data_IF_356434118697
#
_entry.id   IF_356434118697
#
_cell.length_a   1.000
_cell.length_b   1.000
_cell.length_c   1.000
_cell.angle_alpha   90.00
_cell.angle_beta   90.00
_cell.angle_gamma   90.00
#
_symmetry.space_group_name_H-M   'P 1'
#
loop_
_entity.id
_entity.type
_entity.pdbx_description
1 polymer ?
#
# COMPACT_ATOMS: atom_id res chain seq x y z
N UNK A 1 104.89 29.29 -16.40
CA UNK A 1 103.94 29.31 -14.69
C UNK A 1 102.72 28.82 -15.39
N UNK A 2 102.10 28.26 -14.56
CA UNK A 2 100.30 27.41 -15.06
C UNK A 2 100.09 26.57 -14.24
N UNK A 3 100.69 25.68 -13.61
CA UNK A 3 99.95 24.48 -14.08
C UNK A 3 99.79 23.57 -12.34
N UNK A 4 101.28 23.67 -11.46
CA UNK A 4 100.62 23.28 -10.33
C UNK A 4 100.17 23.90 -9.40
N UNK A 5 99.72 25.34 -9.24
CA UNK A 5 98.20 25.87 -8.85
C UNK A 5 96.83 25.39 -8.68
N UNK A 6 97.30 24.86 -9.96
CA UNK A 6 95.20 24.46 -10.57
C UNK A 6 94.96 23.10 -9.85
N UNK A 7 96.71 22.32 -9.51
CA UNK A 7 96.64 21.15 -8.87
C UNK A 7 96.23 20.70 -7.97
N UNK A 8 97.06 22.02 -6.68
CA UNK A 8 96.83 22.13 -5.65
C UNK A 8 95.18 22.52 -4.84
N UNK A 9 94.91 23.61 -5.82
CA UNK A 9 93.75 23.80 -6.05
C UNK A 9 92.07 23.13 -6.42
N UNK A 10 92.29 22.19 -7.08
CA UNK A 10 91.34 21.13 -7.45
C UNK A 10 91.34 20.01 -6.64
N UNK A 11 92.76 19.66 -5.76
CA UNK A 11 92.47 18.88 -4.75
C UNK A 11 91.85 19.08 -3.36
N UNK A 12 91.88 20.57 -3.00
CA UNK A 12 91.38 21.29 -2.20
C UNK A 12 90.02 21.51 -2.14
N UNK A 13 89.56 21.89 -3.36
CA UNK A 13 87.82 21.61 -3.95
C UNK A 13 87.12 20.86 -3.66
N UNK A 14 88.08 19.54 -4.37
CA UNK A 14 87.62 18.11 -3.92
C UNK A 14 87.28 17.32 -2.39
N UNK A 15 88.50 18.21 -2.00
CA UNK A 15 88.25 17.98 -0.47
C UNK A 15 87.29 18.59 0.61
N UNK A 16 86.76 20.19 -0.07
CA UNK A 16 85.83 20.54 0.74
C UNK A 16 83.72 20.58 0.12
N UNK A 17 84.29 19.83 -1.72
CA UNK A 17 83.11 19.21 -1.75
C UNK A 17 82.65 17.86 -1.42
N UNK A 18 83.95 17.28 -1.16
CA UNK A 18 83.68 15.38 -0.58
C UNK A 18 83.15 16.07 1.38
N UNK A 19 83.42 17.15 1.88
CA UNK A 19 82.88 17.00 3.57
C UNK A 19 81.47 18.23 2.99
N UNK A 20 81.34 18.54 2.42
CA UNK A 20 80.21 19.40 2.19
C UNK A 20 79.15 18.27 1.69
N UNK A 21 78.97 17.48 0.65
CA UNK A 21 78.43 16.23 0.08
C UNK A 21 78.51 15.23 1.79
N UNK A 22 79.60 14.91 2.36
CA UNK A 22 79.11 14.28 3.81
C UNK A 22 78.17 14.82 4.64
N UNK A 23 78.38 16.22 5.20
CA UNK A 23 77.62 17.17 6.29
C UNK A 23 75.99 17.16 5.23
N UNK A 24 75.87 17.12 4.26
CA UNK A 24 75.00 16.84 3.49
C UNK A 24 73.49 15.74 3.68
N UNK A 25 74.39 14.98 3.34
CA UNK A 25 74.25 13.39 3.79
C UNK A 25 74.03 13.05 4.90
N UNK A 26 74.50 13.30 5.96
CA UNK A 26 74.08 13.56 7.27
C UNK A 26 73.02 14.21 7.98
N UNK A 27 72.93 15.42 7.47
CA UNK A 27 71.88 16.02 7.52
C UNK A 27 70.34 15.55 7.10
N UNK A 28 70.59 15.41 5.71
CA UNK A 28 69.30 14.71 4.78
C UNK A 28 68.73 13.14 5.86
N UNK A 29 69.86 12.31 6.39
CA UNK A 29 69.39 11.31 7.54
C UNK A 29 69.25 11.61 8.70
N UNK A 30 69.52 12.83 9.12
CA UNK A 30 68.94 13.44 10.58
C UNK A 30 67.33 13.72 10.34
N UNK A 31 67.03 14.57 9.36
CA UNK A 31 65.66 14.88 8.89
C UNK A 31 65.09 13.90 8.72
N UNK A 32 65.30 12.48 7.51
CA UNK A 32 64.65 11.57 7.39
C UNK A 32 64.11 10.76 8.83
N UNK A 33 65.42 10.47 10.05
CA UNK A 33 65.00 10.27 11.37
C UNK A 33 63.52 10.88 11.83
N UNK A 34 64.16 12.17 11.75
CA UNK A 34 63.44 13.04 12.68
C UNK A 34 61.54 12.73 12.44
N UNK A 35 61.89 12.40 10.70
CA UNK A 35 60.19 12.92 10.26
C UNK A 35 59.70 11.22 10.26
N UNK A 36 60.06 10.10 10.54
CA UNK A 36 59.62 8.68 10.85
C UNK A 36 59.19 8.50 12.53
N UNK A 37 60.21 8.94 12.86
CA UNK A 37 59.81 9.39 14.52
C UNK A 37 58.82 10.38 15.38
N UNK A 38 58.42 11.25 14.45
CA UNK A 38 57.10 12.42 14.61
C UNK A 38 56.18 11.92 13.87
N UNK A 39 56.11 10.61 13.03
CA UNK A 39 54.76 10.59 12.35
C UNK A 39 54.02 9.91 13.64
N UNK A 40 52.60 10.74 13.73
CA UNK A 40 51.80 10.66 14.70
C UNK A 40 51.18 8.58 14.47
N UNK A 41 51.06 7.83 15.12
CA UNK A 41 50.58 6.25 14.90
C UNK A 41 49.34 6.58 15.63
N UNK A 42 48.67 5.78 15.05
CA UNK A 42 47.19 5.81 14.68
C UNK A 42 47.06 4.36 15.75
N UNK A 43 46.63 4.60 17.00
CA UNK A 43 46.38 3.16 18.19
C UNK A 43 44.65 2.75 17.90
N UNK A 44 44.84 2.08 17.58
CA UNK A 44 43.26 0.88 17.43
C UNK A 44 43.02 0.94 18.79
N UNK A 45 41.86 0.84 18.99
CA UNK A 45 41.37 0.44 20.87
C UNK A 45 39.96 0.11 20.19
N UNK A 46 39.37 -1.46 20.73
CA UNK A 46 38.46 -2.65 21.02
C UNK A 46 38.11 -2.52 22.13
N UNK A 47 36.96 -2.66 21.92
CA UNK A 47 35.90 -2.93 22.75
C UNK A 47 34.32 -3.80 22.46
N UNK A 48 34.50 -4.77 23.37
CA UNK A 48 34.33 -6.01 23.00
C UNK A 48 32.60 -6.07 23.40
N UNK A 49 31.39 -6.19 22.75
CA UNK A 49 29.88 -6.40 22.81
C UNK A 49 29.28 -5.00 24.27
N UNK A 50 30.08 -4.00 23.91
CA UNK A 50 29.72 -2.66 24.84
C UNK A 50 28.16 -2.65 25.00
N UNK A 51 27.10 -1.98 26.35
CA UNK A 51 26.56 -2.18 26.42
C UNK A 51 25.81 -0.61 25.17
N UNK A 52 24.66 -0.35 24.98
CA UNK A 52 24.13 0.91 23.88
C UNK A 52 24.15 2.17 24.92
N UNK A 53 24.17 2.24 25.96
CA UNK A 53 24.52 3.16 26.73
C UNK A 53 26.22 3.66 26.89
N UNK A 54 27.20 2.51 27.12
CA UNK A 54 28.52 2.79 26.90
C UNK A 54 28.77 3.13 25.13
N UNK A 55 28.19 2.62 24.38
CA UNK A 55 28.39 3.06 23.46
C UNK A 55 27.66 4.01 22.60
N UNK A 56 26.96 4.88 23.15
CA UNK A 56 26.97 6.39 22.91
C UNK A 56 27.95 6.99 23.76
N UNK A 57 28.27 6.53 24.54
CA UNK A 57 29.31 7.76 25.58
C UNK A 57 30.43 7.77 24.62
N UNK A 58 31.12 6.76 24.33
CA UNK A 58 31.94 6.43 23.37
C UNK A 58 31.85 7.14 21.91
N UNK A 59 30.83 6.72 21.39
CA UNK A 59 30.47 7.72 20.25
C UNK A 59 30.74 9.51 20.25
N UNK A 60 30.02 9.55 21.44
CA UNK A 60 30.43 11.36 21.84
C UNK A 60 32.12 11.49 22.19
N UNK A 61 33.07 10.77 22.46
CA UNK A 61 34.49 10.81 22.97
C UNK A 61 35.15 10.82 21.22
N UNK A 62 34.09 9.72 20.73
CA UNK A 62 35.57 9.62 18.83
C UNK A 62 34.56 9.54 18.02
N UNK A 63 33.61 10.46 17.98
CA UNK A 63 32.67 10.90 16.71
C UNK A 63 32.81 9.89 15.75
N UNK A 64 33.16 10.53 14.48
CA UNK A 64 32.73 9.57 13.15
C UNK A 64 34.11 8.33 13.10
N UNK A 65 35.01 8.62 14.15
CA UNK A 65 36.23 7.56 13.69
C UNK A 65 35.83 6.49 14.59
N UNK A 66 34.95 6.23 15.52
CA UNK A 66 34.49 4.94 16.08
C UNK A 66 33.28 4.07 15.15
N UNK A 67 34.06 2.50 15.18
CA UNK A 67 32.91 1.79 13.90
C UNK A 67 33.15 1.27 15.05
N UNK A 68 31.69 0.55 15.09
CA UNK A 68 30.88 -0.14 15.62
C UNK A 68 30.40 -1.35 14.72
N UNK A 69 30.74 -2.73 14.51
CA UNK A 69 30.47 -3.65 13.53
C UNK A 69 29.22 -4.63 14.37
N UNK A 70 28.40 -5.25 13.76
CA UNK A 70 27.23 -5.99 14.15
C UNK A 70 28.16 -7.52 13.64
N UNK A 71 27.82 -8.20 15.19
CA UNK A 71 27.69 -9.44 15.08
C UNK A 71 26.83 -10.08 14.29
N UNK A 72 25.45 -9.50 13.90
CA UNK A 72 24.75 -9.82 12.69
C UNK A 72 24.44 -8.86 12.29
N UNK A 73 24.24 -9.05 10.56
CA UNK A 73 24.45 -8.16 9.48
C UNK A 73 22.66 -8.01 9.19
N UNK A 74 22.29 -9.04 9.55
CA UNK A 74 20.43 -8.71 9.37
C UNK A 74 19.37 -9.26 10.06
N UNK A 75 18.36 -8.75 10.30
CA UNK A 75 17.30 -9.39 11.32
C UNK A 75 16.21 -8.58 10.58
N UNK A 76 15.24 -9.27 11.06
CA UNK A 76 13.74 -9.19 10.60
C UNK A 76 12.57 -7.89 11.06
N UNK A 77 11.80 -7.18 10.61
CA UNK A 77 11.42 -6.10 11.32
C UNK A 77 10.48 -6.64 12.62
N UNK A 78 9.58 -7.77 12.54
CA UNK A 78 9.46 -8.24 13.34
C UNK A 78 9.86 -8.43 14.86
N UNK A 79 11.04 -8.18 14.41
CA UNK A 79 11.82 -8.41 16.25
C UNK A 79 12.15 -7.29 17.16
N UNK A 80 11.53 -6.12 16.31
CA UNK A 80 11.51 -4.50 16.85
C UNK A 80 10.35 -3.56 16.22
N UNK A 81 9.34 -4.21 15.54
CA UNK A 81 8.38 -3.31 15.41
C UNK A 81 7.06 -4.24 15.22
N UNK A 82 5.67 -3.18 15.83
CA UNK A 82 4.48 -4.11 15.52
C UNK A 82 4.01 -2.95 15.28
N UNK A 83 2.90 -3.49 14.63
CA UNK A 83 1.86 -2.67 13.43
C UNK A 83 0.31 -2.96 13.52
N UNK A 84 -0.38 -2.26 14.00
CA UNK A 84 -1.54 -2.88 14.53
C UNK A 84 -2.79 -1.81 13.03
N UNK A 85 -3.44 -2.46 12.02
CA UNK A 85 -4.22 -1.70 11.15
C UNK A 85 -5.39 -1.36 11.94
N UNK A 86 -5.98 0.16 11.59
CA UNK A 86 -7.39 0.35 12.16
C UNK A 86 -7.90 -0.10 10.58
N UNK A 87 -9.17 -0.62 10.44
CA UNK A 87 -10.10 -0.76 9.70
C UNK A 87 -11.44 0.21 9.76
N UNK A 88 -11.69 0.42 8.64
CA UNK A 88 -13.01 1.55 8.86
C UNK A 88 -14.34 0.43 9.72
N UNK A 89 -14.95 1.29 9.87
CA UNK A 89 -16.22 0.54 10.90
C UNK A 89 -17.28 -0.25 10.24
N UNK A 90 -17.21 0.43 9.03
CA UNK A 90 -17.95 -0.25 8.23
C UNK A 90 -18.09 -1.96 7.84
N UNK A 91 -16.60 -2.19 8.12
CA UNK A 91 -15.99 -3.78 8.15
C UNK A 91 -15.74 -4.39 9.37
N UNK A 92 -16.77 -4.43 10.51
CA UNK A 92 -17.24 -4.59 11.44
C UNK A 92 -18.83 -4.54 12.03
N UNK A 93 -19.19 -3.70 11.09
CA UNK A 93 -21.10 -3.61 11.02
C UNK A 93 -21.79 -4.27 10.83
N UNK A 94 -22.93 -4.41 11.29
CA UNK A 94 -23.66 -5.18 10.80
C UNK A 94 -24.22 -5.57 9.56
N UNK A 95 -23.87 -4.39 8.30
CA UNK A 95 -23.82 -4.69 6.96
C UNK A 95 -23.02 -5.39 6.24
N UNK A 96 -21.40 -6.28 7.29
CA UNK A 96 -21.05 -7.27 6.27
C UNK A 96 -20.87 -8.52 7.20
N UNK A 97 -22.20 -8.94 7.81
CA UNK A 97 -22.01 -9.85 8.55
C UNK A 97 -22.94 -11.18 7.47
N UNK A 98 -23.53 -12.07 8.14
CA UNK A 98 -23.78 -13.19 6.84
C UNK A 98 -25.44 -13.26 7.69
N UNK A 99 -25.92 -12.67 8.28
CA UNK A 99 -27.50 -13.15 8.69
C UNK A 99 -28.61 -12.33 7.93
N UNK A 100 -28.24 -10.97 7.55
CA UNK A 100 -29.23 -10.13 6.99
C UNK A 100 -28.94 -9.78 5.62
N UNK A 101 -28.00 -11.23 4.69
CA UNK A 101 -28.03 -11.50 3.74
C UNK A 101 -29.50 -12.40 2.91
N UNK A 102 -29.25 -13.47 3.91
CA UNK A 102 -30.65 -14.67 3.68
C UNK A 102 -32.13 -14.03 4.37
N UNK A 103 -32.03 -12.64 4.77
CA UNK A 103 -33.08 -12.17 5.16
C UNK A 103 -33.94 -11.63 3.91
N UNK A 104 -32.98 -10.63 3.29
CA UNK A 104 -33.56 -10.15 1.97
C UNK A 104 -33.80 -10.67 0.52
N UNK A 105 -33.36 -12.04 0.67
CA UNK A 105 -33.90 -12.84 -0.54
C UNK A 105 -35.01 -13.65 -0.53
N UNK A 106 -35.45 -13.70 0.66
CA UNK A 106 -36.89 -14.72 0.87
C UNK A 106 -37.83 -13.99 0.03
N UNK A 107 -38.13 -12.21 0.11
CA UNK A 107 -39.01 -11.86 -0.52
C UNK A 107 -39.08 -11.28 -2.16
N UNK A 108 -38.36 -11.75 -3.03
CA UNK A 108 -38.06 -11.86 -4.18
C UNK A 108 -39.21 -12.66 -5.35
N UNK A 109 -40.07 -12.40 -5.26
CA UNK A 109 -41.14 -12.82 -6.61
C UNK A 109 -40.50 -13.71 -7.44
N UNK A 110 -40.87 -14.59 -7.62
CA UNK A 110 -40.24 -15.23 -8.96
C UNK A 110 -41.18 -14.45 -10.19
N UNK A 111 -42.00 -14.21 -10.24
CA UNK A 111 -42.36 -13.55 -11.52
C UNK A 111 -42.04 -11.72 -11.50
N UNK A 112 -41.27 -11.55 -11.13
CA UNK A 112 -40.80 -9.99 -11.33
C UNK A 112 -40.75 -9.56 -12.48
N UNK A 113 -41.91 -8.41 -13.12
CA UNK A 113 -41.97 -7.70 -13.97
C UNK A 113 -40.48 -7.09 -14.35
N UNK A 114 -40.29 -6.36 -15.78
CA UNK A 114 -39.45 -6.06 -16.30
C UNK A 114 -39.30 -4.30 -16.08
N UNK A 115 -40.42 -3.85 -15.20
CA UNK A 115 -40.11 -2.46 -14.12
C UNK A 115 -39.60 -3.04 -12.86
N UNK A 116 -39.87 -4.29 -12.24
CA UNK A 116 -39.03 -4.74 -11.19
C UNK A 116 -38.49 -5.11 -11.12
N UNK A 117 -36.76 -5.03 -12.14
CA UNK A 117 -35.79 -5.19 -12.06
C UNK A 117 -35.02 -3.99 -12.38
N UNK A 118 -35.92 -2.69 -12.13
CA UNK A 118 -34.77 -1.63 -11.82
C UNK A 118 -35.63 -1.16 -9.79
N UNK A 119 -35.99 -2.25 -9.34
CA UNK A 119 -36.29 -1.87 -7.98
C UNK A 119 -34.80 -2.56 -6.75
N UNK A 120 -34.29 -1.22 -6.04
CA UNK A 120 -33.14 -1.27 -5.43
C UNK A 120 -33.26 -2.54 -4.83
N UNK A 121 -34.05 -3.43 -4.08
CA UNK A 121 -34.23 -4.63 -3.11
C UNK A 121 -33.38 -5.93 -4.07
N UNK A 122 -33.47 -5.75 -5.40
CA UNK A 122 -32.33 -7.08 -6.17
C UNK A 122 -31.19 -6.10 -6.13
N UNK A 123 -30.54 -5.12 -6.19
CA UNK A 123 -29.01 -4.63 -5.70
C UNK A 123 -28.88 -4.63 -4.34
N UNK A 124 -29.63 -4.52 -3.46
CA UNK A 124 -29.34 -4.35 -2.10
C UNK A 124 -28.31 -5.45 -2.15
N UNK A 125 -28.94 -6.47 -1.88
CA UNK A 125 -27.93 -8.03 -1.78
C UNK A 125 -26.80 -8.16 -2.46
N UNK A 126 -26.53 -7.68 -3.59
CA UNK A 126 -25.47 -7.64 -4.42
C UNK A 126 -24.66 -6.34 -3.98
N UNK A 127 -24.93 -4.95 -3.42
CA UNK A 127 -23.90 -4.22 -3.25
C UNK A 127 -23.69 -4.58 -1.68
N UNK A 128 -24.14 -5.37 -0.48
CA UNK A 128 -24.11 -5.92 0.74
C UNK A 128 -22.73 -7.11 0.67
N UNK A 129 -22.69 -7.77 -0.51
CA UNK A 129 -22.04 -9.05 -0.76
C UNK A 129 -20.93 -8.46 -1.22
N UNK A 130 -20.54 -7.22 -2.51
CA UNK A 130 -19.97 -6.33 -2.60
C UNK A 130 -18.67 -5.61 -1.67
N UNK A 131 -19.60 -5.34 -0.68
CA UNK A 131 -18.83 -4.53 0.49
C UNK A 131 -17.99 -5.12 1.48
N UNK A 132 -19.22 -6.86 1.72
CA UNK A 132 -18.36 -7.89 2.31
C UNK A 132 -17.52 -7.94 2.25
N UNK A 133 -17.21 -8.78 0.45
CA UNK A 133 -15.67 -8.97 0.01
C UNK A 133 -14.52 -7.94 -0.07
N UNK A 134 -15.07 -6.40 -0.34
CA UNK A 134 -13.90 -5.33 -0.15
C UNK A 134 -13.47 -5.66 0.88
N UNK A 135 -14.24 -5.29 2.02
CA UNK A 135 -13.47 -5.25 2.95
C UNK A 135 -13.00 -6.59 3.95
N UNK A 136 -13.20 -8.26 3.41
CA UNK A 136 -12.10 -9.23 3.52
C UNK A 136 -11.12 -9.17 2.70
N UNK A 137 -11.15 -8.23 1.30
CA UNK A 137 -10.00 -8.51 0.16
C UNK A 137 -9.36 -7.10 1.41
N UNK A 138 -9.65 -6.17 1.58
CA UNK A 138 -8.80 -5.18 1.49
C UNK A 138 -8.29 -5.19 3.25
N UNK A 139 -8.57 -6.30 4.22
CA UNK A 139 -8.12 -6.68 5.34
C UNK A 139 -6.99 -7.49 5.02
N UNK A 140 -7.51 -8.58 4.20
CA UNK A 140 -6.26 -9.52 3.77
C UNK A 140 -5.00 -8.88 3.20
N UNK A 141 -5.33 -8.11 2.14
CA UNK A 141 -4.43 -7.27 1.32
C UNK A 141 -3.43 -6.33 2.53
N UNK A 142 -3.92 -5.49 3.30
CA UNK A 142 -3.01 -5.00 4.51
C UNK A 142 -2.73 -5.79 5.02
N UNK A 143 -2.76 -6.84 5.70
CA UNK A 143 -2.39 -7.88 6.52
C UNK A 143 -1.05 -8.76 5.72
N UNK A 144 -1.30 -9.05 4.41
CA UNK A 144 -0.62 -9.64 3.88
C UNK A 144 0.83 -8.12 3.34
N UNK A 145 0.30 -7.05 3.02
CA UNK A 145 1.70 -6.35 3.13
C UNK A 145 2.33 -5.94 4.72
N UNK A 146 1.60 -6.14 5.50
CA UNK A 146 1.87 -6.40 6.97
C UNK A 146 3.34 -7.24 7.58
N UNK A 147 3.12 -8.25 6.96
CA UNK A 147 3.51 -9.40 7.41
C UNK A 147 4.61 -9.78 5.96
N UNK A 148 4.34 -9.32 4.85
CA UNK A 148 5.78 -9.21 4.22
C UNK A 148 6.61 -7.89 4.37
N UNK A 149 6.49 -6.85 5.22
CA UNK A 149 7.20 -5.84 5.76
C UNK A 149 7.76 -6.43 6.90
N UNK A 150 7.34 -7.36 8.06
CA UNK A 150 7.67 -7.77 9.33
C UNK A 150 8.74 -9.02 8.79
N UNK A 151 8.27 -9.48 7.55
CA UNK A 151 9.24 -10.57 7.41
C UNK A 151 10.66 -10.34 6.97
N UNK A 152 10.14 -8.83 5.99
CA UNK A 152 11.32 -8.21 5.49
C UNK A 152 12.18 -8.49 6.27
N UNK A 153 13.79 -8.00 5.85
CA UNK A 153 15.26 -7.91 6.48
C UNK A 153 16.03 -6.36 6.39
N UNK A 154 15.85 -6.13 8.10
CA UNK A 154 16.86 -4.60 8.11
C UNK A 154 18.69 -5.48 7.70
N UNK A 155 19.10 -4.64 6.68
CA UNK A 155 20.30 -5.14 6.11
C UNK A 155 21.29 -3.66 7.04
N UNK A 156 22.65 -4.31 8.11
CA UNK A 156 23.43 -3.41 8.22
C UNK A 156 24.26 -4.25 8.73
N UNK A 157 25.85 -3.75 8.38
CA UNK A 157 26.87 -4.02 8.50
C UNK A 157 27.71 -3.13 10.09
N UNK A 158 27.06 -2.13 9.89
CA UNK A 158 27.53 -1.04 11.76
C UNK A 158 26.61 -0.82 12.19
N UNK A 159 26.44 -0.46 13.49
CA UNK A 159 25.03 0.27 14.41
C UNK A 159 24.77 1.46 13.50
N UNK A 160 23.21 1.23 13.90
CA UNK A 160 22.44 2.70 13.11
C UNK A 160 22.53 3.56 14.48
N UNK A 161 22.12 4.86 13.83
CA UNK A 161 22.20 5.90 14.57
C UNK A 161 21.00 5.71 15.29
N UNK A 162 20.20 6.08 15.80
CA UNK A 162 18.35 6.31 16.45
C UNK A 162 18.22 6.98 15.28
N UNK A 163 18.45 8.10 14.82
CA UNK A 163 18.12 9.01 13.65
C UNK A 163 17.45 8.41 12.74
N UNK A 164 18.59 7.65 12.41
CA UNK A 164 18.71 7.21 10.95
C UNK A 164 17.96 5.80 11.14
N UNK A 165 18.06 4.98 12.12
CA UNK A 165 17.02 3.70 11.98
C UNK A 165 15.26 4.62 12.11
N UNK A 166 15.02 5.29 12.98
CA UNK A 166 13.98 5.74 13.27
C UNK A 166 13.18 6.35 11.65
N UNK A 167 13.76 7.35 11.04
CA UNK A 167 13.73 7.57 9.87
C UNK A 167 13.65 6.48 8.52
N UNK A 168 14.57 5.95 8.40
CA UNK A 168 14.32 4.43 7.50
C UNK A 168 13.03 3.91 8.07
N UNK A 169 13.01 3.52 9.18
CA UNK A 169 11.82 2.98 9.71
C UNK A 169 10.08 3.68 9.18
N UNK A 170 10.34 5.13 9.50
CA UNK A 170 9.06 6.07 9.21
C UNK A 170 8.86 6.22 7.90
N UNK A 171 10.00 6.45 6.45
CA UNK A 171 9.97 6.16 5.52
C UNK A 171 9.14 4.81 4.97
N UNK A 172 9.82 3.38 5.33
CA UNK A 172 8.82 2.08 5.05
C UNK A 172 7.39 2.43 5.59
N UNK A 173 7.39 2.46 7.09
CA UNK A 173 6.06 2.52 7.37
C UNK A 173 5.03 3.56 6.51
N UNK A 174 5.33 4.67 6.03
CA UNK A 174 4.92 5.61 5.07
C UNK A 174 4.51 5.07 3.42
N UNK A 175 5.52 4.67 3.41
CA UNK A 175 5.51 3.85 1.80
C UNK A 175 4.28 2.67 1.97
N UNK A 176 3.99 2.11 3.11
CA UNK A 176 3.66 0.99 3.10
C UNK A 176 1.51 1.26 2.87
N UNK A 177 1.65 2.29 3.82
CA UNK A 177 0.47 3.55 4.18
C UNK A 177 0.37 3.60 2.84
N UNK A 178 1.27 4.09 1.97
CA UNK A 178 0.40 4.44 0.26
C UNK A 178 0.43 3.49 -0.52
N UNK A 179 0.91 2.43 -0.38
CA UNK A 179 1.37 1.38 -1.76
C UNK A 179 0.39 0.25 -1.80
N UNK A 180 0.26 -0.24 -0.26
CA UNK A 180 -0.87 -1.21 -0.23
C UNK A 180 -2.26 -0.69 -0.69
N UNK A 181 -2.92 0.15 0.19
CA UNK A 181 -4.44 0.42 -1.12
C UNK A 181 -4.18 1.44 -2.02
N UNK A 182 -2.92 1.29 -3.07
CA UNK A 182 -2.73 2.11 -4.13
C UNK A 182 -3.14 0.52 -5.06
N UNK A 183 -2.01 -0.62 -4.54
CA UNK A 183 -1.90 -1.81 -5.69
C UNK A 183 -3.05 -2.74 -5.29
N UNK A 184 -4.43 -2.49 -3.87
CA UNK A 184 -5.29 -2.92 -3.79
C UNK A 184 -6.48 -2.36 -5.32
N UNK A 185 -6.65 -1.35 -5.18
CA UNK A 185 -7.41 -0.20 -5.77
C UNK A 185 -6.62 -0.70 -7.73
N UNK A 186 -5.47 -0.90 -7.67
CA UNK A 186 -5.31 -1.13 -9.49
C UNK A 186 -5.72 -2.42 -9.55
N UNK A 187 -5.65 -3.40 -9.13
CA UNK A 187 -5.87 -4.98 -8.79
C UNK A 187 -7.47 -5.14 -8.93
N UNK A 188 -8.14 -3.92 -8.31
CA UNK A 188 -10.08 -3.97 -8.34
C UNK A 188 -10.19 -3.41 -9.53
N UNK A 189 -9.46 -2.48 -10.00
CA UNK A 189 -9.92 -1.55 -11.40
C UNK A 189 -9.65 -2.76 -12.53
N UNK A 190 -8.36 -3.31 -12.39
CA UNK A 190 -7.78 -4.32 -13.32
C UNK A 190 -9.24 -5.36 -13.47
N UNK A 191 -9.62 -5.94 -12.70
CA UNK A 191 -10.51 -6.86 -12.61
C UNK A 191 -11.93 -6.23 -13.10
N UNK A 192 -12.23 -5.16 -12.94
CA UNK A 192 -13.25 -4.75 -13.34
C UNK A 192 -13.10 -4.46 -14.62
N UNK A 193 -11.75 -4.24 -15.09
CA UNK A 193 -11.58 -3.88 -16.75
C UNK A 193 -12.06 -5.19 -17.21
N UNK A 194 -11.63 -6.12 -17.10
CA UNK A 194 -11.57 -7.45 -17.69
C UNK A 194 -12.73 -7.96 -17.77
N UNK A 195 -13.47 -8.09 -16.72
CA UNK A 195 -14.85 -8.47 -16.77
C UNK A 195 -15.92 -7.46 -17.74
N UNK A 196 -15.72 -6.30 -17.45
CA UNK A 196 -16.52 -5.08 -18.84
C UNK A 196 -15.54 -5.66 -20.02
N UNK A 197 -14.55 -6.15 -20.42
CA UNK A 197 -13.87 -6.23 -22.07
C UNK A 197 -14.68 -7.44 -22.25
N UNK A 198 -14.61 -8.43 -21.43
CA UNK A 198 -15.16 -9.70 -22.12
C UNK A 198 -16.90 -10.08 -21.67
N UNK A 199 -17.63 -8.61 -21.47
CA UNK A 199 -18.82 -8.70 -21.64
C UNK A 199 -19.57 -9.80 -20.65
N UNK A 200 -18.81 -10.33 -19.20
CA UNK A 200 -19.22 -11.29 -18.04
C UNK A 200 -20.54 -10.44 -17.65
N UNK A 201 -21.25 -11.55 -17.72
CA UNK A 201 -23.13 -10.88 -17.02
C UNK A 201 -22.73 -11.48 -15.84
N UNK A 202 -23.41 -10.19 -14.99
CA UNK A 202 -23.59 -9.94 -13.40
C UNK A 202 -24.52 -10.92 -13.14
N UNK A 203 -24.14 -11.43 -11.84
CA UNK A 203 -25.22 -12.47 -11.37
C UNK A 203 -26.91 -11.82 -11.52
N UNK A 204 -26.91 -10.76 -11.44
CA UNK A 204 -28.20 -9.80 -11.31
C UNK A 204 -28.53 -9.15 -12.90
N UNK A 205 -28.04 -9.61 -14.06
CA UNK A 205 -28.24 -9.43 -15.36
C UNK A 205 -28.41 -7.67 -15.55
N UNK A 206 -27.61 -6.99 -14.93
CA UNK A 206 -27.35 -5.80 -14.70
C UNK A 206 -26.44 -4.66 -15.38
N UNK A 207 -25.36 -5.64 -16.48
CA UNK A 207 -24.83 -4.85 -17.00
C UNK A 207 -24.94 -5.28 -18.48
N UNK A 208 -25.30 -6.89 -18.67
CA UNK A 208 -25.83 -7.90 -19.60
C UNK A 208 -26.76 -8.82 -19.52
N UNK A 209 -27.81 -9.03 -19.85
CA UNK A 209 -28.69 -10.24 -19.85
C UNK A 209 -28.76 -10.83 -20.92
N UNK A 210 -29.11 -12.02 -21.13
CA UNK A 210 -29.16 -13.36 -21.83
C UNK A 210 -30.54 -12.91 -22.87
N UNK A 211 -30.99 -12.61 -24.49
CA UNK A 211 -31.83 -12.64 -24.95
C UNK A 211 -31.69 -14.01 -25.53
N UNK A 212 -33.33 -14.87 -25.53
CA UNK A 212 -33.39 -16.26 -26.27
C UNK A 212 -34.47 -15.90 -27.34
N UNK A 213 -33.55 -15.82 -28.90
CA UNK A 213 -34.41 -15.79 -29.75
C UNK A 213 -35.19 -17.29 -30.35
N UNK A 214 -35.59 -17.55 -30.24
CA UNK A 214 -36.25 -18.93 -30.94
C UNK A 214 -37.13 -18.69 -32.37
N UNK A 215 -36.28 -18.71 -33.25
CA UNK A 215 -36.67 -18.29 -34.59
C UNK A 215 -37.39 -19.80 -35.72
N UNK A 216 -38.46 -19.99 -34.95
CA UNK A 216 -39.27 -21.49 -35.38
C UNK A 216 -38.98 -22.13 -34.30
N UNK A 217 -39.70 -23.43 -34.51
CA UNK A 217 -39.24 -24.97 -33.63
C UNK A 217 -38.19 -25.67 -33.97
N UNK A 218 -37.10 -25.19 -34.38
CA UNK A 218 -36.54 -25.78 -34.37
C UNK A 218 -34.47 -25.32 -34.15
N UNK A 219 -34.73 -23.93 -34.13
CA UNK A 219 -33.17 -23.44 -33.62
C UNK A 219 -33.57 -22.01 -32.50
N UNK A 220 -33.09 -22.64 -31.55
CA UNK A 220 -32.88 -21.50 -30.62
C UNK A 220 -31.35 -20.82 -30.21
N UNK A 221 -31.41 -19.62 -30.46
CA UNK A 221 -30.16 -18.47 -29.98
C UNK A 221 -30.26 -18.16 -28.85
N UNK A 222 -29.02 -18.01 -27.89
CA UNK A 222 -29.38 -17.16 -26.73
C UNK A 222 -27.80 -16.23 -26.92
N UNK A 223 -28.20 -15.25 -26.99
CA UNK A 223 -26.97 -14.20 -27.09
C UNK A 223 -26.93 -13.06 -25.93
N UNK A 224 -25.63 -12.64 -25.83
CA UNK A 224 -25.69 -11.32 -24.35
C UNK A 224 -26.40 -10.07 -25.46
N UNK A 225 -27.12 -9.29 -24.63
CA UNK A 225 -27.56 -7.83 -24.61
C UNK A 225 -27.10 -6.82 -23.47
N UNK A 226 -26.47 -5.75 -23.99
CA UNK A 226 -25.77 -4.98 -23.20
C UNK A 226 -27.05 -4.48 -22.35
N UNK A 227 -27.47 -3.97 -21.44
CA UNK A 227 -28.04 -3.41 -20.43
C UNK A 227 -28.24 -1.90 -20.53
N UNK A 228 -28.94 -1.18 -21.06
CA UNK A 228 -29.11 0.53 -21.27
C UNK A 228 -29.64 1.31 -19.96
N UNK A 229 -29.21 1.49 -18.88
CA UNK A 229 -29.62 2.63 -18.33
C UNK A 229 -30.17 4.31 -18.70
N UNK A 230 -30.90 4.68 -17.74
CA UNK A 230 -30.98 6.07 -18.41
C UNK A 230 -30.40 7.33 -19.01
N UNK A 231 -31.00 8.65 -19.97
CA UNK A 231 -29.45 8.69 -20.82
C UNK A 231 -29.13 7.90 -21.87
N UNK A 232 -30.02 6.56 -22.39
CA UNK A 232 -29.40 5.82 -23.32
C UNK A 232 -28.07 5.48 -22.86
N UNK A 233 -27.56 4.97 -21.44
CA UNK A 233 -26.42 5.03 -21.17
C UNK A 233 -26.28 3.32 -21.30
N UNK A 234 -25.15 2.73 -22.38
CA UNK A 234 -24.85 1.68 -22.71
C UNK A 234 -23.99 0.65 -21.67
N UNK A 235 -23.81 -0.58 -20.75
CA UNK A 235 -23.20 -1.09 -20.12
C UNK A 235 -22.33 -1.64 -20.88
N UNK A 236 -22.37 -1.71 -22.34
CA UNK A 236 -21.86 -2.74 -23.38
C UNK A 236 -20.83 -1.47 -23.87
N UNK A 237 -21.00 0.06 -23.74
CA UNK A 237 -19.94 0.98 -23.98
C UNK A 237 -19.43 1.53 -23.05
N UNK A 238 -19.83 1.78 -21.83
CA UNK A 238 -19.43 2.48 -20.34
C UNK A 238 -19.51 1.52 -19.72
N UNK A 239 -18.96 1.22 -18.28
CA UNK A 239 -19.29 0.16 -17.15
C UNK A 239 -19.89 1.56 -15.79
N UNK A 240 -19.95 2.99 -16.53
CA UNK A 240 -20.57 4.11 -15.55
C UNK A 240 -21.62 4.01 -15.41
N UNK A 241 -22.22 3.50 -16.45
CA UNK A 241 -23.97 3.59 -16.41
C UNK A 241 -24.77 3.83 -15.03
N UNK A 242 -25.05 4.35 -14.25
CA UNK A 242 -25.88 4.69 -13.02
C UNK A 242 -26.83 5.23 -12.78
N UNK A 243 -28.24 5.15 -12.13
CA UNK A 243 -29.33 6.04 -11.67
C UNK A 243 -29.67 5.49 -10.20
N UNK A 244 -30.41 6.44 -9.86
CA UNK A 244 -30.82 6.29 -8.46
C UNK A 244 -31.72 5.33 -8.41
N UNK A 245 -31.10 4.86 -6.90
CA UNK A 245 -31.62 4.05 -5.83
C UNK A 245 -32.71 4.17 -5.89
N UNK A 246 -33.99 3.26 -6.35
CA UNK A 246 -35.40 3.19 -5.91
C UNK A 246 -35.85 2.32 -5.40
N UNK A 247 -36.78 1.94 -4.12
CA UNK A 247 -37.61 0.83 -3.92
C UNK A 247 -39.16 1.05 -4.69
N UNK A 248 -39.91 -0.12 -5.28
CA UNK A 248 -40.86 -0.05 -5.76
C UNK A 248 -41.82 -0.50 -4.50
N UNK A 249 -42.77 0.37 -4.28
CA UNK A 249 -44.20 -0.31 -3.59
C UNK A 249 -45.26 -1.59 -3.91
N UNK A 250 -45.18 -2.77 -3.77
CA UNK A 250 -45.90 -3.59 -3.84
C UNK A 250 -47.25 -3.39 -5.13
N UNK A 251 -47.45 -3.86 -5.91
CA UNK A 251 -49.11 -3.48 -6.50
C UNK A 251 -48.78 -2.05 -7.27
N UNK A 252 -47.87 -1.22 -6.94
CA UNK A 252 -47.98 0.15 -7.04
C UNK A 252 -46.62 0.78 -8.35
N UNK A 253 -46.97 1.36 -9.33
CA UNK A 253 -45.87 2.11 -9.56
C UNK A 253 -45.00 3.41 -9.03
N UNK A 254 -45.44 3.78 -7.57
CA UNK A 254 -44.95 4.29 -6.77
C UNK A 254 -43.46 4.12 -6.87
N UNK A 255 -42.25 4.99 -7.02
CA UNK A 255 -40.78 4.73 -6.80
C UNK A 255 -40.60 6.03 -5.72
N UNK A 256 -39.87 5.48 -4.99
CA UNK A 256 -39.43 5.62 -3.13
C UNK A 256 -37.56 5.73 -3.28
N UNK A 257 -37.19 6.81 -3.65
CA UNK A 257 -36.19 6.86 -3.95
C UNK A 257 -34.78 7.00 -2.50
N UNK A 258 -34.02 5.91 -2.52
CA UNK A 258 -33.18 6.00 -1.81
C UNK A 258 -31.73 6.70 -1.34
N UNK A 259 -31.44 7.98 -0.06
CA UNK A 259 -30.50 8.68 -0.50
C UNK A 259 -29.28 8.06 -0.40
N UNK A 260 -28.81 9.26 -1.58
CA UNK A 260 -27.21 8.63 -1.52
C UNK A 260 -26.20 7.16 -1.89
N UNK A 261 -27.61 6.31 -2.64
CA UNK A 261 -27.26 5.15 -3.24
C UNK A 261 -28.04 5.30 -4.78
N UNK A 262 -27.13 4.11 -5.47
CA UNK A 262 -26.86 4.34 -6.57
C UNK A 262 -26.94 3.06 -6.96
N UNK A 263 -27.74 2.47 -8.50
CA UNK A 263 -27.51 0.93 -9.08
C UNK A 263 -27.08 1.20 -10.57
N UNK A 264 -26.17 0.00 -10.93
CA UNK A 264 -26.11 0.12 -12.55
C UNK A 264 -25.34 -0.90 -12.87
N UNK A 265 -24.90 -0.63 -14.08
CA UNK A 265 -24.23 -1.50 -15.08
C UNK A 265 -23.27 -3.21 -13.60
N UNK A 266 -23.02 -2.62 -12.78
CA UNK A 266 -22.25 -3.47 -11.75
C UNK A 266 -22.86 -3.43 -10.48
N UNK A 267 -22.68 -4.11 -9.75
CA UNK A 267 -22.52 -3.50 -8.21
C UNK A 267 -21.64 -2.80 -7.31
N UNK A 268 -20.38 -3.04 -7.95
CA UNK A 268 -19.10 -2.62 -7.85
C UNK A 268 -19.03 -0.93 -8.23
N UNK A 269 -19.73 -0.85 -9.59
CA UNK A 269 -19.54 0.70 -10.23
C UNK A 269 -20.21 1.38 -9.20
N UNK A 270 -21.70 0.95 -9.22
CA UNK A 270 -22.46 1.69 -8.53
C UNK A 270 -22.43 1.81 -7.11
N UNK A 271 -21.78 1.10 -6.34
CA UNK A 271 -21.61 1.75 -5.10
C UNK A 271 -20.27 2.46 -4.81
N UNK A 272 -19.51 2.22 -6.08
CA UNK A 272 -18.21 3.53 -5.93
C UNK A 272 -18.89 4.96 -6.10
N UNK A 273 -19.88 4.85 -7.34
CA UNK A 273 -20.24 5.99 -7.03
C UNK A 273 -21.49 6.76 -6.16
N UNK A 274 -22.12 5.74 -4.91
CA UNK A 274 -22.46 6.32 -3.92
C UNK A 274 -21.95 6.98 -3.17
N UNK A 275 -23.20 7.59 -2.38
CA UNK A 275 -22.54 8.59 -1.08
C UNK A 275 -22.54 7.66 0.08
N UNK A 276 -23.69 6.37 0.01
CA UNK A 276 -24.17 5.88 0.69
C UNK A 276 -24.49 6.80 1.98
N UNK A 277 -24.68 8.04 2.10
CA UNK A 277 -25.69 8.51 3.10
C UNK A 277 -26.89 7.68 3.78
N UNK A 278 -27.85 6.72 3.14
CA UNK A 278 -28.58 6.12 3.70
C UNK A 278 -28.18 5.45 4.86
N UNK A 279 -26.70 4.70 4.70
CA UNK A 279 -26.06 3.67 5.83
C UNK A 279 -25.89 4.52 6.97
N UNK A 280 -26.18 5.85 6.94
CA UNK A 280 -25.65 6.79 8.63
C UNK A 280 -26.67 7.93 9.13
N UNK A 281 -28.18 7.44 8.32
CA UNK A 281 -29.71 7.74 8.56
C UNK A 281 -30.37 6.46 8.88
N UNK A 282 -31.13 7.03 10.26
CA UNK A 282 -31.79 5.74 10.97
C UNK A 282 -33.03 5.60 9.65
N UNK A 283 -33.69 6.96 9.24
CA UNK A 283 -34.72 6.98 8.61
C UNK A 283 -34.51 6.12 7.45
N UNK A 284 -33.67 6.42 6.94
CA UNK A 284 -33.20 5.56 5.40
C UNK A 284 -33.25 4.03 5.84
N UNK A 285 -32.65 3.40 6.59
CA UNK A 285 -32.51 2.22 6.95
C UNK A 285 -33.92 1.61 7.81
N UNK A 286 -35.12 2.41 8.44
CA UNK A 286 -36.06 2.02 8.88
C UNK A 286 -37.04 1.79 7.49
N UNK A 287 -36.97 3.22 6.09
CA UNK A 287 -37.27 2.80 4.86
C UNK A 287 -37.16 1.40 4.07
N UNK A 288 -35.57 1.22 4.31
CA UNK A 288 -35.06 -0.12 3.77
C UNK A 288 -35.79 -1.28 4.49
N UNK A 289 -35.35 -1.22 5.60
CA UNK A 289 -36.43 -2.61 6.83
C UNK A 289 -37.62 -2.92 6.39
N UNK A 290 -38.79 -1.99 6.33
CA UNK A 290 -39.96 -1.99 5.73
C UNK A 290 -40.20 -2.73 4.44
N UNK A 291 -39.42 -2.36 3.36
CA UNK A 291 -40.25 -2.72 2.31
C UNK A 291 -39.03 -4.05 1.89
N UNK A 292 -38.46 -4.24 3.05
CA UNK A 292 -37.54 -5.63 2.71
C UNK A 292 -37.69 -6.65 3.70
N UNK A 293 -38.98 -6.56 4.22
CA UNK A 293 -39.68 -7.13 5.62
C UNK A 293 -38.39 -8.01 6.69
N UNK A 294 -37.20 -7.14 6.93
CA UNK A 294 -36.20 -7.60 7.60
C UNK A 294 -36.45 -7.22 9.17
N UNK A 295 -36.48 -8.29 9.69
CA UNK A 295 -37.48 -8.63 11.16
C UNK A 295 -36.32 -7.89 12.21
N UNK A 296 -34.78 -7.75 11.93
CA UNK A 296 -33.90 -7.17 13.31
C UNK A 296 -34.13 -5.69 12.82
N UNK A 297 -33.53 -5.10 13.39
CA UNK A 297 -33.55 -3.31 13.92
C UNK A 297 -31.93 -3.25 13.25
N UNK A 298 -31.79 -2.47 12.28
CA UNK A 298 -30.63 -2.13 11.86
C UNK A 298 -29.97 -0.84 11.97
N UNK A 299 -28.99 -0.70 12.52
CA UNK A 299 -28.30 0.17 13.52
C UNK A 299 -27.55 1.28 12.34
N UNK A 300 -27.47 2.41 12.60
CA UNK A 300 -26.54 3.67 11.33
C UNK A 300 -25.37 3.38 11.88
N UNK A 301 -23.98 3.64 10.61
CA UNK A 301 -23.15 3.74 10.57
C UNK A 301 -22.71 5.04 11.54
N UNK A 302 -21.89 4.64 12.63
CA UNK A 302 -21.20 5.59 13.67
C UNK A 302 -20.51 6.40 12.44
N UNK A 303 -20.43 7.79 13.03
CA UNK A 303 -19.67 8.97 12.32
C UNK A 303 -18.34 9.31 13.01
N UNK A 304 -18.25 8.58 14.19
CA UNK A 304 -16.99 8.93 15.44
C UNK A 304 -15.82 8.68 14.93
N UNK A 305 -15.34 7.58 13.76
CA UNK A 305 -14.33 6.63 13.36
C UNK A 305 -14.03 7.34 11.80
N UNK A 306 -14.11 8.56 11.14
CA UNK A 306 -13.46 8.81 9.99
C UNK A 306 -12.50 9.95 10.52
#
# INVERSE_FOLDING_TARGET
>A
MGSDVDRITAKRFDQWATRLYVILFISALTILMFYTIIRPHTLTKNFDEPSFIFYNHLRKTYGDELKCRCSKIAFTYNQFVEIEPIFHSVCTSEFVLEGWRLALVKDLDPNLTVYEQKDYRQFLSAHLQYLQGLCQLSIQSINNSIDEFLTSLLVTVELLSELNFENRLNILTEQIKINAPILFSRLLSSTQSILHGNAIISTYGTNFNYRILAYGSRYVYAYTEATIYDDECSCGLSPNCTIQGTLIERNSSRKIPLKGVRMGCTPSQSFLVSTLECFYDQSCLDLIQHYTNYENSLTPLSTTNL
#
